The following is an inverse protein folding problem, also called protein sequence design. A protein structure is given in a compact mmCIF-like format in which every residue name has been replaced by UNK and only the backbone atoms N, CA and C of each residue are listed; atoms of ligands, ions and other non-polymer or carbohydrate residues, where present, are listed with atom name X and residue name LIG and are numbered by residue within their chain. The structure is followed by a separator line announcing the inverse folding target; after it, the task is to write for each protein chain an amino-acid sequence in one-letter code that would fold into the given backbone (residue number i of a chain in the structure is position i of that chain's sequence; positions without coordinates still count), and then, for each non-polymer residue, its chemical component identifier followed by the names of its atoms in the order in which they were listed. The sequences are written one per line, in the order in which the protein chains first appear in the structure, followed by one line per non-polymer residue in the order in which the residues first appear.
data_IF_831111513538
#
_entry.id   IF_831111513538
#
_cell.length_a   1.000
_cell.length_b   1.000
_cell.length_c   1.000
_cell.angle_alpha   90.00
_cell.angle_beta   90.00
_cell.angle_gamma   90.00
#
_symmetry.space_group_name_H-M   'P 1'
#
loop_
_entity.id
_entity.type
_entity.pdbx_description
1 polymer ?
#
# COMPACT_ATOMS: atom_id res chain seq x y z
N UNK A 1 24.63 -48.42 -40.40
CA UNK A 1 23.63 -48.57 -39.02
C UNK A 1 24.12 -48.10 -37.84
N UNK A 2 25.62 -48.75 -37.22
CA UNK A 2 26.09 -48.87 -36.06
C UNK A 2 26.78 -47.19 -35.82
N UNK A 3 27.11 -46.52 -36.56
CA UNK A 3 27.72 -44.82 -36.34
C UNK A 3 26.25 -43.66 -35.88
N UNK A 4 25.13 -43.93 -36.76
CA UNK A 4 23.94 -43.27 -36.35
C UNK A 4 23.40 -43.36 -34.72
N UNK A 5 23.79 -44.64 -34.34
CA UNK A 5 22.68 -44.61 -32.92
C UNK A 5 24.40 -43.19 -32.20
N UNK A 6 25.68 -43.36 -32.38
CA UNK A 6 26.12 -42.76 -31.54
C UNK A 6 26.46 -41.44 -31.02
N UNK A 7 25.60 -40.59 -32.28
CA UNK A 7 25.26 -39.17 -32.48
C UNK A 7 23.62 -39.04 -31.62
N UNK A 8 22.99 -39.98 -31.64
CA UNK A 8 21.85 -39.60 -30.79
C UNK A 8 21.88 -39.63 -28.98
N UNK A 9 22.71 -39.96 -29.20
CA UNK A 9 23.31 -39.94 -27.47
C UNK A 9 24.73 -38.94 -26.91
N UNK A 10 24.56 -38.27 -27.68
CA UNK A 10 25.00 -37.39 -27.69
C UNK A 10 24.61 -35.73 -27.82
N UNK A 11 23.46 -35.80 -28.02
CA UNK A 11 22.91 -35.06 -28.44
C UNK A 11 21.47 -34.49 -27.05
N UNK A 12 21.38 -36.21 -26.35
CA UNK A 12 20.33 -35.75 -25.25
C UNK A 12 21.05 -35.81 -24.10
N UNK A 13 22.24 -36.01 -23.73
CA UNK A 13 23.39 -35.56 -22.48
C UNK A 13 23.08 -34.31 -22.25
N UNK A 14 23.41 -33.15 -23.05
CA UNK A 14 23.00 -32.04 -22.52
C UNK A 14 21.75 -31.53 -21.92
N UNK A 15 21.06 -32.40 -22.96
CA UNK A 15 19.64 -31.70 -22.17
C UNK A 15 18.97 -32.75 -20.59
N UNK A 16 19.66 -33.57 -20.65
CA UNK A 16 19.27 -34.60 -19.22
C UNK A 16 20.29 -33.46 -18.42
N UNK A 17 21.44 -33.26 -18.59
CA UNK A 17 22.11 -32.36 -17.97
C UNK A 17 21.65 -30.73 -17.04
N UNK A 18 21.32 -30.17 -17.92
CA UNK A 18 20.84 -28.78 -17.92
C UNK A 18 19.33 -29.43 -17.14
N UNK A 19 18.40 -30.52 -17.34
CA UNK A 19 17.51 -30.83 -16.26
C UNK A 19 17.85 -31.10 -15.23
N UNK A 20 18.70 -32.21 -15.19
CA UNK A 20 19.60 -32.35 -13.70
C UNK A 20 20.01 -31.24 -13.07
N UNK A 21 20.42 -29.98 -13.63
CA UNK A 21 20.91 -28.94 -12.97
C UNK A 21 19.95 -27.64 -12.78
N UNK A 22 18.51 -27.81 -13.07
CA UNK A 22 17.60 -27.04 -12.80
C UNK A 22 16.70 -28.11 -11.44
N UNK A 23 16.63 -29.06 -11.50
CA UNK A 23 16.13 -30.06 -10.45
C UNK A 23 16.72 -30.45 -8.98
N UNK A 24 18.12 -30.45 -9.41
CA UNK A 24 19.33 -30.70 -8.55
C UNK A 24 20.49 -29.08 -7.95
N UNK A 25 19.75 -28.13 -8.15
CA UNK A 25 19.71 -27.29 -8.35
C UNK A 25 19.59 -27.02 -6.27
N UNK A 26 20.48 -27.15 -5.61
CA UNK A 26 20.09 -27.42 -4.11
C UNK A 26 19.12 -26.39 -3.40
N UNK A 27 17.71 -26.82 -3.29
CA UNK A 27 17.11 -25.39 -3.12
C UNK A 27 17.30 -25.22 -1.55
N UNK A 28 18.09 -24.27 -1.70
CA UNK A 28 18.66 -23.17 -0.81
C UNK A 28 17.42 -22.70 0.08
N UNK A 29 17.03 -23.78 0.82
CA UNK A 29 16.18 -23.59 1.80
C UNK A 29 17.81 -23.10 2.98
N UNK A 30 17.53 -21.76 2.80
CA UNK A 30 17.92 -20.75 3.83
C UNK A 30 16.87 -20.77 4.43
N UNK A 31 17.32 -21.36 5.54
CA UNK A 31 16.02 -21.55 6.79
C UNK A 31 16.22 -20.08 6.95
N UNK A 32 14.97 -19.13 7.16
CA UNK A 32 14.93 -18.34 7.41
C UNK A 32 14.85 -17.71 8.50
N UNK A 33 16.35 -17.45 8.64
CA UNK A 33 16.62 -16.84 9.98
C UNK A 33 16.01 -15.24 10.05
N UNK A 34 14.99 -15.42 11.30
CA UNK A 34 14.46 -14.47 11.81
C UNK A 34 15.11 -12.64 11.57
N UNK A 35 14.81 -12.55 10.57
CA UNK A 35 15.22 -10.96 10.05
C UNK A 35 15.33 -10.03 10.89
N UNK A 36 14.14 -10.46 11.69
CA UNK A 36 14.49 -9.32 13.02
C UNK A 36 15.76 -9.33 14.16
N UNK A 37 16.52 -10.55 14.47
CA UNK A 37 16.99 -11.14 15.38
C UNK A 37 18.57 -10.17 14.84
N UNK A 38 18.83 -9.53 13.90
CA UNK A 38 20.18 -8.47 13.78
C UNK A 38 19.05 -6.46 14.22
N UNK A 39 18.32 -7.01 14.18
CA UNK A 39 17.77 -5.30 15.03
C UNK A 39 17.89 -5.23 16.39
N UNK A 40 18.61 -3.67 16.38
CA UNK A 40 18.12 -2.98 17.91
C UNK A 40 16.63 -2.85 18.45
N UNK A 41 16.57 -2.40 19.51
CA UNK A 41 15.51 -2.15 20.24
C UNK A 41 14.54 -1.33 19.82
N UNK A 42 15.74 -0.23 19.39
CA UNK A 42 14.86 0.84 18.96
C UNK A 42 14.83 0.70 17.41
N UNK A 43 15.24 0.12 16.84
CA UNK A 43 14.96 -0.07 15.42
C UNK A 43 13.78 -0.92 14.95
N UNK A 44 13.41 -1.89 15.80
CA UNK A 44 12.27 -2.64 15.78
C UNK A 44 11.41 -2.05 16.66
N UNK A 45 11.51 -1.23 17.35
CA UNK A 45 10.18 0.14 17.84
C UNK A 45 10.00 0.80 16.63
N UNK A 46 11.01 1.52 15.66
CA UNK A 46 10.91 2.25 15.00
C UNK A 46 10.12 1.71 14.23
N UNK A 47 10.76 0.79 13.44
CA UNK A 47 9.99 -0.28 12.10
C UNK A 47 8.72 -0.78 12.72
N UNK A 48 7.96 -1.26 13.93
CA UNK A 48 6.98 -1.38 14.27
C UNK A 48 5.54 0.20 14.60
N UNK A 49 6.57 0.89 14.67
CA UNK A 49 5.77 2.11 14.48
C UNK A 49 5.56 2.53 13.39
N UNK A 50 6.22 2.83 12.62
CA UNK A 50 6.08 2.91 11.40
C UNK A 50 5.54 1.82 10.38
N UNK A 51 5.19 0.63 10.57
CA UNK A 51 4.44 -0.49 10.24
C UNK A 51 2.51 -0.47 10.50
N UNK A 52 2.88 -0.25 11.83
CA UNK A 52 1.17 -0.29 12.10
C UNK A 52 0.56 1.25 11.20
N UNK A 53 1.31 2.08 11.24
CA UNK A 53 0.69 3.21 10.12
C UNK A 53 0.45 2.99 9.42
N UNK A 54 1.53 2.54 8.72
CA UNK A 54 1.35 2.33 7.20
C UNK A 54 0.13 1.09 6.88
N UNK A 55 0.26 -0.73 7.52
CA UNK A 55 -0.24 -1.77 7.63
C UNK A 55 -1.65 -1.49 8.03
N UNK A 56 -1.91 -1.21 9.28
CA UNK A 56 -3.08 -0.93 9.96
C UNK A 56 -4.01 0.09 9.40
N UNK A 57 -3.34 1.37 10.03
CA UNK A 57 -4.31 2.72 9.69
C UNK A 57 -4.62 2.88 8.16
N UNK A 58 -3.59 2.87 7.58
CA UNK A 58 -3.73 2.86 5.69
C UNK A 58 -3.96 1.83 5.13
N UNK A 59 -4.29 0.99 6.05
CA UNK A 59 -4.73 -0.61 5.14
C UNK A 59 -4.17 -0.99 4.12
N UNK A 60 -2.58 -0.77 4.33
CA UNK A 60 -1.46 -1.34 3.69
C UNK A 60 -1.23 -3.21 4.02
N UNK A 61 -1.61 -3.54 5.02
CA UNK A 61 -1.64 -5.03 5.02
C UNK A 61 -2.80 -5.96 4.26
N UNK A 62 -3.97 -5.13 3.36
CA UNK A 62 -4.40 -5.32 2.18
C UNK A 62 -3.90 -6.03 0.83
N UNK A 63 -2.49 -4.68 0.88
CA UNK A 63 -1.96 -4.54 -0.19
C UNK A 63 -0.68 -5.80 -0.43
N UNK A 64 -0.60 -6.19 0.99
CA UNK A 64 0.80 -7.10 1.52
C UNK A 64 0.46 -8.42 1.69
N UNK A 65 -1.55 -8.89 1.98
CA UNK A 65 -1.87 -9.85 2.05
C UNK A 65 -2.92 -10.16 1.31
N UNK A 66 -3.62 -9.15 0.50
CA UNK A 66 -4.83 -8.82 0.15
C UNK A 66 -4.92 -8.89 -1.42
N UNK A 67 -5.94 -7.69 -2.02
CA UNK A 67 -6.47 -7.58 -3.41
C UNK A 67 -6.46 -6.16 -3.86
N UNK A 68 -5.73 -5.31 -2.62
CA UNK A 68 -5.62 -3.90 -2.52
C UNK A 68 -4.27 -4.23 -3.61
N UNK A 69 -4.41 -2.72 -4.67
CA UNK A 69 -3.07 -2.53 -5.67
C UNK A 69 -2.14 -1.24 -4.59
N UNK A 70 -2.63 -0.59 -4.20
CA UNK A 70 -1.25 0.75 -3.30
C UNK A 70 -2.18 0.91 -2.45
N UNK A 71 -1.04 1.38 -1.35
CA UNK A 71 -2.01 2.23 -0.14
C UNK A 71 -1.13 2.96 0.16
N UNK A 72 -1.06 4.33 0.68
CA UNK A 72 -0.49 5.80 1.25
C UNK A 72 -0.70 6.13 2.79
N UNK A 73 0.78 6.61 2.90
CA UNK A 73 0.68 6.78 4.22
C UNK A 73 1.14 8.24 4.14
N UNK A 74 0.51 9.64 4.85
CA UNK A 74 1.54 10.50 4.99
C UNK A 74 2.59 11.00 5.63
N UNK A 75 3.98 10.71 5.79
CA UNK A 75 4.41 11.26 6.05
C UNK A 75 4.88 13.00 6.64
N UNK A 76 4.69 13.49 7.81
CA UNK A 76 4.62 14.93 8.00
C UNK A 76 6.21 14.75 9.01
N UNK A 77 6.93 16.21 9.16
CA UNK A 77 7.96 16.72 9.98
C UNK A 77 7.29 16.67 11.12
N UNK A 78 8.16 16.33 12.42
CA UNK A 78 7.94 16.71 13.83
C UNK A 78 7.59 18.11 13.62
N UNK A 79 7.15 19.10 13.70
CA UNK A 79 6.56 20.23 14.48
C UNK A 79 7.15 20.45 15.62
N UNK A 80 7.91 21.81 15.66
CA UNK A 80 8.30 22.13 16.79
C UNK A 80 7.00 22.71 17.28
N UNK A 81 7.24 22.88 19.03
CA UNK A 81 6.11 23.29 19.89
C UNK A 81 5.92 24.62 19.32
N UNK A 82 6.88 25.88 19.34
CA UNK A 82 6.58 26.94 18.59
C UNK A 82 5.34 26.67 16.66
N UNK A 83 6.15 26.08 16.12
CA UNK A 83 4.97 25.45 15.29
C UNK A 83 3.85 24.88 15.34
N UNK A 84 3.54 23.97 16.09
CA UNK A 84 2.45 23.17 16.57
C UNK A 84 1.60 24.37 17.33
N UNK A 85 2.26 25.68 17.96
CA UNK A 85 1.35 26.44 18.74
C UNK A 85 0.82 27.43 17.55
N UNK A 86 1.58 27.97 16.66
CA UNK A 86 1.23 28.67 15.43
C UNK A 86 0.24 28.42 14.56
N UNK A 87 0.47 26.27 14.34
CA UNK A 87 -0.59 25.89 13.37
C UNK A 87 -2.19 25.97 13.96
N UNK A 88 -1.83 25.20 15.37
CA UNK A 88 -2.50 25.23 16.34
C UNK A 88 -3.58 26.87 16.27
N UNK A 89 -3.08 27.76 16.30
CA UNK A 89 -3.49 29.08 16.32
C UNK A 89 -3.91 29.56 15.66
N UNK A 90 -4.01 29.51 14.19
CA UNK A 90 -4.68 28.88 12.91
C UNK A 90 -6.06 28.57 12.46
N UNK A 91 -6.26 27.71 13.40
CA UNK A 91 -6.99 27.05 13.37
C UNK A 91 -8.82 27.49 13.62
N UNK A 92 -9.67 27.03 13.00
CA UNK A 92 -10.75 27.48 13.56
C UNK A 92 -11.29 27.15 14.74
N UNK A 93 -12.43 27.60 15.61
CA UNK A 93 -12.87 26.89 17.49
C UNK A 93 -13.42 25.45 17.22
N UNK A 94 -14.11 25.06 15.72
CA UNK A 94 -14.62 23.69 15.41
C UNK A 94 -13.23 22.75 14.63
N UNK A 95 -12.22 23.45 14.49
CA UNK A 95 -11.30 22.34 14.44
C UNK A 95 -10.59 21.86 15.52
N UNK A 96 -10.51 22.79 15.98
CA UNK A 96 -9.65 22.99 17.52
C UNK A 96 -10.47 21.94 18.17
N UNK A 97 -12.03 21.94 18.56
CA UNK A 97 -12.18 20.94 18.83
C UNK A 97 -12.45 19.63 18.61
N UNK A 98 -12.20 19.35 17.30
CA UNK A 98 -11.96 17.70 16.65
C UNK A 98 -10.73 17.66 16.73
N UNK A 99 -9.70 18.60 16.83
CA UNK A 99 -8.64 17.84 17.34
C UNK A 99 -8.27 16.69 18.39
N UNK A 100 -8.41 15.54 18.27
CA UNK A 100 -8.11 14.72 19.60
C UNK A 100 -6.33 14.83 19.66
N UNK A 101 -5.90 15.11 20.77
CA UNK A 101 -4.59 15.63 21.32
C UNK A 101 -3.51 14.37 20.31
N UNK A 102 -3.98 13.68 19.61
CA UNK A 102 -3.54 13.07 18.62
C UNK A 102 -1.64 13.13 17.97
N UNK A 103 -1.58 14.90 18.32
CA UNK A 103 -0.28 15.34 18.39
C UNK A 103 0.79 14.93 18.73
N UNK A 104 0.65 14.37 19.80
CA UNK A 104 1.78 13.89 20.98
C UNK A 104 1.59 12.42 21.41
N UNK A 105 2.32 12.00 19.55
CA UNK A 105 2.76 10.65 19.72
C UNK A 105 4.69 10.71 20.53
N UNK A 106 4.12 9.68 20.18
CA UNK A 106 5.90 9.55 21.37
C UNK A 106 6.67 9.26 20.78
N UNK A 107 6.85 8.83 19.41
CA UNK A 107 7.81 9.19 18.15
C UNK A 107 7.43 9.81 17.01
N UNK A 108 8.42 10.32 16.35
CA UNK A 108 8.66 10.75 15.20
C UNK A 108 8.16 9.49 13.74
N UNK A 109 7.53 9.64 13.23
CA UNK A 109 7.29 8.86 12.02
C UNK A 109 8.43 9.65 10.58
N UNK A 110 8.95 10.35 10.71
CA UNK A 110 9.66 10.44 9.65
C UNK A 110 11.01 9.93 10.34
N UNK A 111 11.56 9.68 11.43
CA UNK A 111 12.33 8.81 12.10
C UNK A 111 12.67 7.28 11.82
N UNK A 112 11.17 7.34 11.93
CA UNK A 112 11.02 5.71 11.56
C UNK A 112 10.96 5.52 10.20
N UNK A 113 10.56 6.39 9.20
CA UNK A 113 11.07 5.98 7.72
C UNK A 113 12.74 6.02 7.54
N UNK A 114 13.34 6.89 8.25
CA UNK A 114 14.75 6.89 8.22
C UNK A 114 15.49 5.72 8.60
N UNK A 115 15.09 5.26 9.55
CA UNK A 115 15.60 3.68 10.13
C UNK A 115 15.01 3.20 9.35
N UNK A 116 13.83 2.87 8.40
CA UNK A 116 13.40 1.56 7.54
C UNK A 116 14.51 2.42 6.32
N UNK A 117 14.65 3.56 5.64
CA UNK A 117 15.80 3.40 4.36
C UNK A 117 17.12 2.95 4.72
N UNK A 118 17.22 3.15 5.61
CA UNK A 118 18.90 2.84 5.96
C UNK A 118 18.83 1.41 6.32
N UNK A 119 17.90 0.40 6.73
CA UNK A 119 17.55 -1.03 6.57
C UNK A 119 17.27 -1.36 5.04
N UNK A 120 16.55 -0.63 4.60
CA UNK A 120 16.36 -1.53 3.25
C UNK A 120 17.20 -1.55 1.81
N UNK A 121 17.97 -1.31 2.06
CA UNK A 121 19.39 -1.93 1.12
C UNK A 121 20.20 -3.60 1.47
N UNK A 122 18.95 -3.95 2.35
CA UNK A 122 19.18 -5.48 2.37
C UNK A 122 17.90 -6.01 2.27
N UNK A 123 16.91 -5.37 1.68
CA UNK A 123 15.45 -5.93 1.46
C UNK A 123 14.99 -5.68 0.19
N UNK A 124 15.64 -6.19 -0.88
CA UNK A 124 14.78 -6.83 -2.70
C UNK A 124 14.04 -7.35 -2.12
N UNK A 125 12.74 -6.95 -2.64
CA UNK A 125 11.13 -7.37 -2.94
C UNK A 125 11.15 -7.51 -4.48
N UNK A 126 10.81 -8.35 -5.13
CA UNK A 126 10.27 -8.56 -6.04
C UNK A 126 8.63 -8.60 -6.43
N UNK A 127 7.94 -8.13 -5.39
CA UNK A 127 6.48 -8.29 -5.55
C UNK A 127 5.90 -6.65 -4.41
N UNK A 128 6.55 -5.89 -4.18
CA UNK A 128 6.23 -4.74 -3.41
C UNK A 128 7.33 -3.62 -4.06
N UNK A 129 6.76 -2.60 -4.00
CA UNK A 129 7.49 -1.33 -4.03
C UNK A 129 7.07 -0.60 -2.90
N UNK A 130 8.21 0.39 -1.86
CA UNK A 130 7.62 1.16 -0.85
C UNK A 130 8.78 2.57 -1.68
N UNK A 131 7.85 3.59 -2.22
CA UNK A 131 8.34 4.84 -2.90
C UNK A 131 7.90 5.63 -1.79
N UNK A 132 8.45 6.62 -1.32
CA UNK A 132 8.09 7.84 -0.83
C UNK A 132 8.35 9.45 -2.24
N UNK A 133 7.29 10.21 -2.30
CA UNK A 133 7.16 11.03 -2.86
C UNK A 133 7.10 11.97 -2.20
N UNK A 134 7.66 13.44 -2.32
CA UNK A 134 7.37 14.91 -1.63
C UNK A 134 6.30 15.06 -2.54
N UNK A 135 5.39 15.84 -1.24
CA UNK A 135 4.00 16.95 -1.55
C UNK A 135 4.69 18.07 -2.33
N UNK A 136 3.55 18.41 -3.31
CA UNK A 136 4.43 19.59 -4.59
C UNK A 136 3.89 21.06 -3.37
N UNK A 137 2.92 21.40 -2.50
CA UNK A 137 3.21 21.98 -1.33
C UNK A 137 3.93 22.77 -0.19
N UNK A 138 4.50 21.50 0.45
CA UNK A 138 4.81 21.18 1.55
C UNK A 138 6.14 20.04 0.99
N UNK A 139 7.43 20.17 0.43
CA UNK A 139 8.94 18.93 0.16
C UNK A 139 9.05 18.59 1.17
N UNK A 140 8.75 18.76 2.63
CA UNK A 140 9.00 18.60 3.66
C UNK A 140 7.97 17.35 4.26
N UNK A 141 6.50 17.48 4.00
CA UNK A 141 5.68 16.13 4.03
C UNK A 141 6.09 15.55 2.55
N UNK A 142 5.81 14.44 2.59
CA UNK A 142 5.84 13.06 1.92
C UNK A 142 4.82 12.27 1.83
N UNK A 143 4.60 11.97 1.08
CA UNK A 143 3.39 10.63 0.42
C UNK A 143 4.16 9.34 0.34
N UNK A 144 4.02 8.38 1.07
CA UNK A 144 4.33 6.63 1.36
C UNK A 144 3.61 5.83 0.86
N UNK A 145 4.02 5.51 -0.80
CA UNK A 145 3.33 4.74 -1.14
C UNK A 145 3.68 3.23 -1.21
N UNK A 146 3.52 2.02 -0.67
CA UNK A 146 2.97 0.80 -0.89
C UNK A 146 2.24 0.19 -1.84
N UNK A 147 3.09 -0.39 -2.71
CA UNK A 147 2.41 -1.20 -3.79
C UNK A 147 2.21 -2.82 -4.09
N UNK A 148 1.41 -2.91 -4.34
CA UNK A 148 1.44 -4.25 -4.49
C UNK A 148 2.17 -4.58 -5.85
N UNK A 149 2.76 -5.07 -6.80
CA UNK A 149 3.17 -5.50 -7.96
C UNK A 149 2.41 -5.85 -9.24
N UNK A 150 1.86 -6.91 -8.92
CA UNK A 150 1.45 -7.60 -9.37
C UNK A 150 -0.14 -7.56 -9.56
N UNK A 151 -0.91 -7.08 -7.98
CA UNK A 151 -2.22 -6.26 -8.07
C UNK A 151 -2.50 -4.99 -9.07
N UNK A 152 -1.20 -4.29 -8.48
CA UNK A 152 -0.88 -2.82 -9.44
C UNK A 152 -1.09 -2.95 -11.17
N UNK A 153 -0.40 -4.25 -11.54
CA UNK A 153 -0.08 -4.92 -12.50
C UNK A 153 -1.61 -4.99 -13.50
N UNK A 154 -2.54 -5.71 -12.81
CA UNK A 154 -3.91 -6.32 -12.80
C UNK A 154 -4.54 -5.27 -12.73
N UNK A 155 -4.60 -4.51 -12.25
CA UNK A 155 -5.53 -3.08 -12.74
C UNK A 155 -5.57 -2.27 -13.07
N UNK A 156 -4.24 -1.76 -13.78
CA UNK A 156 -3.66 -0.95 -15.17
C UNK A 156 -4.20 -1.52 -16.62
N UNK A 157 -4.04 -3.10 -16.52
CA UNK A 157 -4.21 -3.71 -17.71
C UNK A 157 -5.85 -3.88 -17.78
N UNK A 158 -6.81 -4.41 -16.57
CA UNK A 158 -8.39 -4.32 -16.98
C UNK A 158 -8.58 -3.35 -16.96
N UNK A 159 -8.21 -2.31 -16.36
CA UNK A 159 -8.23 -0.39 -17.11
C UNK A 159 -7.42 0.47 -17.68
N UNK A 160 -6.86 -0.35 -18.66
CA UNK A 160 -6.26 0.17 -19.69
C UNK A 160 -6.35 1.56 -20.68
N UNK A 161 -7.73 0.83 -21.25
CA UNK A 161 -8.24 1.98 -21.93
C UNK A 161 -8.64 3.13 -20.96
N UNK A 162 -9.26 3.49 -19.68
CA UNK A 162 -9.59 4.65 -18.68
C UNK A 162 -8.29 5.30 -18.14
N UNK A 163 -6.91 4.21 -17.75
CA UNK A 163 -6.29 4.89 -17.66
C UNK A 163 -5.07 5.62 -18.76
N UNK A 164 -5.53 4.98 -19.77
CA UNK A 164 -4.66 5.74 -21.46
C UNK A 164 -5.64 7.21 -21.63
N UNK A 165 -6.70 7.18 -21.20
CA UNK A 165 -7.52 8.15 -22.09
C UNK A 165 -6.96 9.57 -20.72
N UNK A 166 -6.76 9.62 -19.32
CA UNK A 166 -6.27 10.31 -18.61
C UNK A 166 -4.83 10.38 -19.08
N UNK A 167 -4.28 9.80 -19.19
CA UNK A 167 -2.76 9.80 -19.45
C UNK A 167 -2.78 10.88 -20.45
N UNK A 168 -3.72 10.34 -21.78
CA UNK A 168 -3.46 10.96 -23.18
C UNK A 168 -2.75 10.02 -23.67
N UNK A 169 -1.78 9.01 -23.87
CA UNK A 169 -1.40 8.09 -24.98
C UNK A 169 -0.92 6.98 -24.31
N UNK A 170 -0.76 5.91 -24.90
CA UNK A 170 -0.70 4.27 -25.11
C UNK A 170 0.58 4.45 -23.76
N UNK A 171 0.47 3.26 -23.15
CA UNK A 171 1.48 2.81 -21.84
C UNK A 171 1.41 1.58 -22.12
N UNK A 172 2.96 0.81 -20.53
CA UNK A 172 3.12 -0.14 -20.53
C UNK A 172 2.84 -0.53 -19.55
N UNK A 173 1.48 -1.15 -18.63
CA UNK A 173 1.70 -1.21 -17.47
C UNK A 173 2.69 -1.63 -17.01
N UNK A 174 4.03 -2.60 -16.58
CA UNK A 174 4.56 -3.18 -16.16
C UNK A 174 5.64 -2.18 -15.72
N UNK A 175 5.97 -1.23 -17.11
CA UNK A 175 6.99 -0.16 -17.21
C UNK A 175 6.23 0.98 -16.11
N UNK A 176 5.39 1.46 -16.31
CA UNK A 176 4.94 2.57 -15.08
C UNK A 176 4.80 1.93 -14.22
N UNK A 177 4.47 1.21 -13.70
CA UNK A 177 4.85 0.28 -12.57
C UNK A 177 5.80 0.75 -11.68
N UNK A 178 7.16 0.70 -12.18
CA UNK A 178 8.64 0.95 -11.69
C UNK A 178 8.53 2.34 -12.02
N UNK A 179 7.74 2.92 -13.33
CA UNK A 179 8.34 4.96 -12.88
C UNK A 179 7.89 5.48 -11.63
N UNK A 180 6.90 4.53 -11.06
CA UNK A 180 6.29 5.47 -10.16
C UNK A 180 7.56 6.00 -8.82
N UNK A 181 8.63 5.24 -8.66
CA UNK A 181 10.08 5.78 -8.19
C UNK A 181 10.44 7.24 -8.84
N UNK A 182 10.17 7.08 -9.81
CA UNK A 182 10.18 8.59 -10.76
C UNK A 182 9.68 9.89 -10.11
N UNK A 183 9.67 11.06 -9.28
CA UNK A 183 8.45 11.90 -9.10
C UNK A 183 8.18 12.75 -10.19
N UNK A 184 9.06 12.69 -11.37
CA UNK A 184 8.78 13.53 -12.81
C UNK A 184 8.26 12.63 -13.18
N UNK A 185 7.70 11.29 -13.26
CA UNK A 185 6.90 10.09 -13.96
C UNK A 185 5.65 11.06 -14.40
N UNK A 186 5.66 11.69 -16.09
CA UNK A 186 3.94 12.05 -16.32
C UNK A 186 2.88 11.64 -16.38
N UNK A 187 3.22 9.82 -16.36
CA UNK A 187 2.11 8.81 -16.00
C UNK A 187 1.48 8.89 -14.51
N UNK A 188 2.59 8.97 -13.38
CA UNK A 188 1.64 8.99 -12.41
C UNK A 188 1.46 10.39 -11.82
N UNK A 189 2.09 11.40 -12.63
CA UNK A 189 1.79 13.06 -12.37
C UNK A 189 0.22 12.84 -12.56
N UNK A 190 -0.23 12.51 -13.81
CA UNK A 190 -1.65 12.06 -14.11
C UNK A 190 -2.38 11.61 -13.14
N UNK A 191 -1.78 10.60 -12.98
CA UNK A 191 -2.79 9.32 -12.40
C UNK A 191 -3.12 9.58 -10.98
N UNK A 192 -2.16 10.39 -10.03
CA UNK A 192 -2.35 10.97 -8.56
C UNK A 192 -3.33 11.91 -8.55
N UNK A 193 -3.13 12.98 -9.92
CA UNK A 193 -3.92 14.07 -9.92
C UNK A 193 -5.25 13.60 -10.03
N UNK A 194 -5.81 12.18 -10.64
CA UNK A 194 -7.31 12.14 -10.68
C UNK A 194 -8.08 11.27 -9.92
N UNK A 195 -8.99 11.81 -9.56
CA UNK A 195 -9.58 11.27 -7.90
C UNK A 195 -9.92 9.80 -8.21
N UNK A 196 -10.57 9.59 -9.91
CA UNK A 196 -11.29 8.11 -10.52
C UNK A 196 -9.91 7.12 -10.46
N UNK A 197 -9.17 7.45 -11.19
CA UNK A 197 -7.74 6.67 -11.38
C UNK A 197 -7.08 5.94 -9.38
N UNK A 198 -7.08 7.13 -8.85
CA UNK A 198 -6.45 7.39 -6.97
C UNK A 198 -7.63 6.07 -6.85
N UNK A 199 -9.23 6.06 -6.49
CA UNK A 199 -10.15 5.66 -6.09
C UNK A 199 -10.02 3.87 -6.63
N UNK A 200 -9.55 3.56 -8.04
CA UNK A 200 -9.36 2.50 -8.59
C UNK A 200 -7.71 1.50 -7.96
N UNK A 201 -6.60 2.58 -7.91
CA UNK A 201 -5.57 2.01 -7.55
C UNK A 201 -5.22 1.90 -5.52
N UNK A 202 -6.35 2.64 -4.98
CA UNK A 202 -6.48 2.19 -3.13
C UNK A 202 -7.29 0.82 -2.99
N UNK A 203 -8.37 0.47 -4.21
CA UNK A 203 -8.83 -0.72 -4.37
C UNK A 203 -10.22 -0.95 -4.08
N UNK A 204 -10.86 1.12 -4.41
CA UNK A 204 -12.59 0.93 -4.05
C UNK A 204 -13.28 0.53 -5.23
N UNK A 205 -12.57 0.33 -6.61
CA UNK A 205 -13.43 -0.10 -7.49
C UNK A 205 -13.64 1.01 -8.17
N UNK A 206 -14.56 0.72 -9.86
CA UNK A 206 -14.87 2.06 -10.67
C UNK A 206 -16.26 2.57 -10.23
N UNK A 207 -17.39 2.23 -9.71
CA UNK A 207 -18.09 2.52 -9.08
C UNK A 207 -17.78 3.75 -8.17
N UNK A 208 -17.13 3.41 -7.32
CA UNK A 208 -16.84 4.10 -5.84
C UNK A 208 -15.66 5.14 -6.14
N UNK A 209 -14.96 4.92 -7.23
CA UNK A 209 -13.82 5.76 -7.98
C UNK A 209 -14.48 6.84 -8.44
N UNK A 210 -15.97 6.64 -8.79
CA UNK A 210 -16.35 8.20 -10.41
C UNK A 210 -17.37 8.79 -9.20
N UNK A 211 -17.84 8.45 -8.17
CA UNK A 211 -18.41 8.68 -6.61
C UNK A 211 -17.57 9.68 -5.93
N UNK A 212 -16.33 9.67 -5.93
CA UNK A 212 -15.73 10.22 -4.90
C UNK A 212 -15.40 11.13 -5.03
N UNK A 213 -15.44 11.77 -6.21
CA UNK A 213 -15.70 13.71 -6.21
C UNK A 213 -16.54 14.18 -5.57
N UNK A 214 -17.67 13.15 -5.86
CA UNK A 214 -19.35 13.74 -5.85
C UNK A 214 -19.43 13.74 -3.56
N UNK A 215 -18.02 12.84 -3.20
CA UNK A 215 -18.11 13.11 -2.10
C UNK A 215 -17.31 13.62 -1.27
N UNK A 216 -16.35 13.97 -1.55
CA UNK A 216 -15.44 14.98 -0.89
C UNK A 216 -15.93 16.48 -1.37
N UNK A 217 -16.86 16.81 -2.34
CA UNK A 217 -17.98 17.83 -2.31
C UNK A 217 -18.88 17.93 -1.64
N UNK A 218 -19.31 17.10 -0.60
CA UNK A 218 -19.92 17.48 0.26
C UNK A 218 -19.75 18.44 1.29
N UNK A 219 -19.57 19.75 0.90
CA UNK A 219 -19.23 20.98 1.73
C UNK A 219 -20.30 22.26 1.32
N UNK A 220 -20.06 21.54 -0.36
CA UNK A 220 -21.22 23.04 -0.98
C UNK A 220 -22.76 22.67 -0.39
N UNK A 221 -23.37 22.98 0.65
CA UNK A 221 -25.06 22.84 0.38
C UNK A 221 -25.61 23.68 -0.47
N UNK A 222 -26.56 22.55 -0.83
CA UNK A 222 -26.89 22.98 -2.11
C UNK A 222 -26.99 22.25 -3.69
N UNK A 223 -26.05 21.90 -4.04
CA UNK A 223 -26.05 21.24 -5.01
C UNK A 223 -26.58 20.19 -5.39
N UNK A 224 -27.20 19.76 -6.72
CA UNK A 224 -27.60 18.53 -7.54
C UNK A 224 -27.19 17.22 -7.49
N UNK A 225 -25.57 17.14 -6.94
CA UNK A 225 -24.93 16.08 -6.45
C UNK A 225 -25.63 15.63 -5.05
N UNK A 226 -25.84 16.36 -4.37
CA UNK A 226 -25.91 15.93 -2.73
C UNK A 226 -27.20 15.31 -2.93
N UNK A 227 -28.28 15.49 -3.68
CA UNK A 227 -29.82 15.35 -3.89
C UNK A 227 -29.52 13.48 -4.31
N UNK A 228 -28.96 13.53 -5.18
CA UNK A 228 -28.27 12.50 -6.09
C UNK A 228 -27.89 11.32 -5.10
N UNK A 229 -26.93 12.04 -4.18
CA UNK A 229 -26.16 11.31 -3.57
C UNK A 229 -27.51 10.47 -2.26
N UNK A 230 -28.14 11.24 -1.83
CA UNK A 230 -29.37 11.08 -0.43
C UNK A 230 -30.38 9.87 -1.98
N UNK A 231 -30.55 9.87 -3.19
CA UNK A 231 -31.44 8.95 -3.33
C UNK A 231 -30.26 7.53 -3.21
N UNK A 232 -28.98 7.42 -3.53
CA UNK A 232 -28.63 6.44 -2.92
C UNK A 232 -28.63 5.61 -1.33
N UNK A 233 -29.10 4.39 -1.58
CA UNK A 233 -28.75 3.78 0.06
C UNK A 233 -27.08 3.38 0.25
N UNK A 234 -26.87 4.54 0.91
CA UNK A 234 -25.66 4.20 1.79
C UNK A 234 -26.13 3.16 3.00
N UNK A 235 -24.77 2.43 3.16
CA UNK A 235 -24.17 1.90 4.56
C UNK A 235 -22.80 2.53 4.70
N UNK A 236 -22.83 3.08 5.61
CA UNK A 236 -21.70 3.35 6.49
C UNK A 236 -21.42 2.74 7.53
N UNK A 237 -20.15 2.26 7.16
CA UNK A 237 -19.00 1.69 8.44
C UNK A 237 -18.39 3.27 8.91
N UNK A 238 -19.56 3.42 10.13
CA UNK A 238 -18.36 4.95 11.22
C UNK A 238 -17.43 4.52 11.03
N UNK A 239 -16.51 5.58 10.51
CA UNK A 239 -15.12 6.06 11.38
C UNK A 239 -14.57 5.74 12.40
N UNK A 240 -14.60 4.47 12.99
CA UNK A 240 -13.90 4.90 14.36
C UNK A 240 -12.57 4.93 14.51
N UNK A 241 -12.48 6.61 14.71
CA UNK A 241 -11.06 7.25 14.94
C UNK A 241 -10.68 5.86 16.28
N UNK A 242 -9.68 5.29 15.98
CA UNK A 242 -8.98 4.40 16.81
C UNK A 242 -7.97 5.46 17.35
N UNK A 243 -8.01 5.32 19.24
CA UNK A 243 -6.59 5.92 19.87
C UNK A 243 -5.57 5.45 19.42
N UNK A 244 -4.71 6.00 18.67
CA UNK A 244 -3.23 6.04 18.72
C UNK A 244 -2.43 5.01 19.35
N UNK A 245 -2.43 4.87 21.11
CA UNK A 245 -2.22 4.05 21.32
C UNK A 245 -2.24 2.63 21.78
N UNK A 246 -3.32 2.56 21.00
CA UNK A 246 -3.90 0.67 20.52
C UNK A 246 -4.00 0.05 19.07
N UNK A 247 -2.68 0.94 18.07
CA UNK A 247 -2.65 0.35 16.97
C UNK A 247 -2.09 -1.07 17.07
N UNK A 248 -3.68 -2.11 16.96
CA UNK A 248 -2.86 -3.38 17.40
C UNK A 248 -3.84 -3.86 15.93
N UNK A 249 -4.02 -5.11 15.51
CA UNK A 249 -4.51 -5.55 14.35
C UNK A 249 -5.68 -5.85 14.37
N UNK A 250 -5.96 -6.11 16.01
CA UNK A 250 -7.67 -6.53 16.10
C UNK A 250 -8.33 -5.03 15.94
N UNK A 251 -8.03 -4.30 15.56
CA UNK A 251 -8.28 -2.28 15.09
C UNK A 251 -8.02 -2.54 13.56
N UNK A 252 -7.58 -3.07 12.68
CA UNK A 252 -7.33 -3.45 11.43
C UNK A 252 -9.00 -3.55 11.02
N UNK A 253 -9.52 -2.04 10.31
CA UNK A 253 -11.11 -2.43 9.51
C UNK A 253 -10.96 -2.84 7.88
N UNK A 254 -11.87 -2.86 7.59
CA UNK A 254 -11.72 -2.92 6.31
C UNK A 254 -11.74 -1.51 5.62
N UNK A 255 -10.85 -1.14 4.37
CA UNK A 255 -10.48 0.12 3.70
C UNK A 255 -12.20 0.66 3.63
N UNK A 256 -12.19 2.05 4.12
CA UNK A 256 -13.03 3.01 4.43
C UNK A 256 -13.66 3.11 3.33
N UNK A 257 -14.89 2.43 2.57
CA UNK A 257 -15.53 3.04 1.41
C UNK A 257 -17.08 3.45 1.53
N UNK A 258 -17.58 4.44 1.02
CA UNK A 258 -19.04 4.23 0.94
C UNK A 258 -18.95 3.01 -0.35
N UNK A 259 -19.45 1.50 0.53
CA UNK A 259 -20.23 1.21 -0.59
C UNK A 259 -21.52 1.21 -1.09
N UNK A 260 -22.38 0.69 -2.20
CA UNK A 260 -23.12 0.42 -2.35
C UNK A 260 -23.84 -0.57 -1.55
N UNK A 261 -25.37 -1.30 -1.04
CA UNK A 261 -25.68 -2.50 -0.17
C UNK A 261 -25.79 -3.42 -1.64
N UNK A 262 -25.12 -4.74 -1.00
CA UNK A 262 -24.53 -5.57 -2.05
C UNK A 262 -23.06 -5.59 -2.98
N UNK A 263 -22.02 -4.67 -2.33
CA UNK A 263 -21.30 -4.53 -3.17
C UNK A 263 -19.95 -5.69 -2.82
N UNK A 264 -19.88 -6.89 -3.66
CA UNK A 264 -19.13 -7.89 -3.81
C UNK A 264 -17.63 -7.27 -3.01
N UNK A 265 -16.84 -6.62 -3.41
CA UNK A 265 -15.79 -5.92 -2.96
C UNK A 265 -15.62 -5.79 -1.43
N UNK A 266 -16.69 -5.27 -0.71
CA UNK A 266 -16.44 -5.11 0.97
C UNK A 266 -16.94 -6.64 1.32
N UNK A 267 -17.65 -7.47 0.70
CA UNK A 267 -17.21 -8.97 1.05
C UNK A 267 -15.90 -9.60 1.22
N UNK A 268 -15.54 -9.33 0.00
CA UNK A 268 -14.00 -9.81 -0.13
C UNK A 268 -13.07 -9.26 0.99
N UNK A 269 -13.02 -7.74 0.94
CA UNK A 269 -12.36 -7.37 2.41
C UNK A 269 -12.26 -7.56 3.83
N UNK A 270 -13.98 -7.84 4.08
CA UNK A 270 -14.40 -8.82 5.23
C UNK A 270 -13.64 -9.76 5.47
N UNK A 271 -13.70 -10.96 4.65
CA UNK A 271 -12.85 -12.22 4.28
C UNK A 271 -11.42 -11.88 4.19
N UNK A 272 -10.75 -11.05 3.33
CA UNK A 272 -9.44 -10.11 3.62
C UNK A 272 -8.90 -10.23 4.96
N UNK A 273 -10.00 -9.30 5.57
CA UNK A 273 -9.63 -9.20 6.79
C UNK A 273 -9.38 -9.77 7.85
N UNK A 274 -10.23 -10.67 7.94
CA UNK A 274 -10.00 -12.16 9.15
C UNK A 274 -8.79 -13.14 8.99
N UNK A 275 -8.82 -13.08 7.45
CA UNK A 275 -7.69 -13.68 6.69
C UNK A 275 -6.07 -12.90 7.86
N UNK A 276 -6.28 -11.90 7.47
CA UNK A 276 -5.11 -11.12 7.76
C UNK A 276 -4.52 -10.98 9.28
N UNK A 277 -5.99 -11.19 9.87
CA UNK A 277 -6.07 -11.02 11.25
C UNK A 277 -5.56 -12.15 11.97
N UNK A 278 -6.17 -13.62 11.71
CA UNK A 278 -5.42 -14.58 11.71
C UNK A 278 -4.22 -14.97 11.46
N UNK A 279 -4.06 -14.38 10.55
CA UNK A 279 -2.11 -14.14 9.95
C UNK A 279 -1.48 -13.68 11.06
N UNK A 280 -1.94 -12.40 11.68
CA UNK A 280 -1.20 -11.87 12.78
C UNK A 280 -1.27 -12.62 14.02
N UNK A 281 -2.35 -13.14 14.16
CA UNK A 281 -2.27 -13.84 15.25
C UNK A 281 -1.70 -15.17 15.70
N UNK A 282 -0.40 -15.49 14.72
CA UNK A 282 0.08 -16.63 14.78
C UNK A 282 1.79 -16.27 15.18
N UNK A 283 2.03 -14.87 15.70
CA UNK A 283 3.40 -14.60 15.99
C UNK A 283 3.58 -13.19 16.01
N UNK A 284 4.77 -12.50 15.92
CA UNK A 284 5.49 -11.41 16.10
C UNK A 284 4.35 -10.77 14.76
N UNK A 285 4.34 -9.60 15.18
CA UNK A 285 3.56 -8.71 13.91
C UNK A 285 4.84 -8.12 13.14
N UNK A 286 6.22 -7.62 13.36
CA UNK A 286 6.80 -7.18 12.41
C UNK A 286 7.90 -8.49 11.92
N UNK A 287 7.95 -9.55 12.67
CA UNK A 287 8.30 -10.68 11.77
C UNK A 287 7.15 -11.08 10.99
N UNK A 288 6.11 -10.91 11.17
CA UNK A 288 5.29 -11.55 9.87
C UNK A 288 5.36 -10.49 8.91
N UNK A 289 5.42 -9.36 8.73
CA UNK A 289 5.26 -8.35 8.18
C UNK A 289 6.59 -8.45 6.94
N UNK A 290 7.82 -8.10 7.84
CA UNK A 290 8.93 -8.06 6.85
C UNK A 290 9.10 -9.52 6.55
N UNK A 291 8.70 -11.11 6.80
CA UNK A 291 8.64 -12.08 6.13
C UNK A 291 7.76 -11.74 4.37
N UNK A 292 7.00 -11.29 5.07
CA UNK A 292 5.97 -11.15 3.33
C UNK A 292 6.55 -10.46 2.63
N UNK A 293 6.96 -9.25 3.24
CA UNK A 293 7.64 -7.67 2.54
C UNK A 293 9.06 -8.37 1.57
N UNK A 294 9.67 -9.45 2.28
CA UNK A 294 11.02 -9.93 1.36
C UNK A 294 11.03 -11.31 1.00
N UNK A 295 9.62 -11.36 0.81
CA UNK A 295 9.52 -13.06 -0.03
C UNK A 295 9.45 -13.10 -1.73
N UNK A 296 10.73 -13.58 -1.70
CA UNK A 296 11.37 -13.55 -3.00
C UNK A 296 10.33 -14.81 -4.09
#
# INVERSE_FOLDING_TARGET
MVLQRKFYYLRILPITLFLFFIFFSPSCTKKSHSQTKHLTEQERSDLSHLFNHLLIQNHGAYVLFGSKPISELFITPKLSAEEQQRTYSLLSEEAKKNITHDYDTEYDLRECWDTWQRLMGSFCSSRYLIVERPLEKDPRCSSLLLVGIENTYRLLVENYEFFREIYGRDFRPLEVIYQIEDSSSSFWNAVLKNQSCLGLLFGYGRTNAHLFPLWIGRGKKGEPAQAFLNQLSFSFTAERVLPSNKLRVKYLTPPLFRSLEGDEKIERYKKEQKTIKALYSKGDFLEISLAELTRR
#
